data_IF_880209242354
#
_entry.id   IF_880209242354
#
_cell.length_a   1.000
_cell.length_b   1.000
_cell.length_c   1.000
_cell.angle_alpha   90.00
_cell.angle_beta   90.00
_cell.angle_gamma   90.00
#
_symmetry.space_group_name_H-M   'P 1'
#
loop_
_entity.id
_entity.type
_entity.pdbx_description
1 polymer ?
#
# COMPACT_ATOMS: atom_id res chain seq x y z
N UNK A 1 -16.84 16.52 -38.32
CA UNK A 1 -16.15 16.93 -37.33
C UNK A 1 -15.65 16.03 -36.74
N UNK A 2 -13.97 15.79 -36.49
CA UNK A 2 -13.71 15.14 -35.51
C UNK A 2 -13.05 16.21 -34.42
N UNK A 3 -14.06 15.74 -33.08
CA UNK A 3 -13.44 16.68 -31.63
C UNK A 3 -12.38 15.97 -31.62
N UNK A 4 -11.18 16.76 -31.93
CA UNK A 4 -9.91 16.30 -31.42
C UNK A 4 -10.00 16.74 -29.74
N UNK A 5 -10.26 16.05 -28.57
CA UNK A 5 -10.13 16.33 -27.45
C UNK A 5 -8.90 17.00 -27.22
N UNK A 6 -8.64 18.32 -27.64
CA UNK A 6 -7.24 19.28 -26.74
C UNK A 6 -7.30 19.46 -26.20
N UNK A 7 -7.39 18.79 -25.03
CA UNK A 7 -7.85 19.24 -23.44
C UNK A 7 -6.48 17.81 -22.60
N UNK A 8 -5.48 18.53 -23.51
CA UNK A 8 -4.34 18.00 -22.28
C UNK A 8 -3.94 18.25 -21.65
N UNK A 9 -4.46 18.24 -20.15
CA UNK A 9 -3.36 19.01 -18.66
C UNK A 9 -2.33 18.69 -19.11
N UNK A 10 -1.43 19.95 -19.14
CA UNK A 10 0.35 19.61 -18.89
C UNK A 10 0.08 20.68 -17.19
N UNK A 11 0.28 19.85 -16.30
CA UNK A 11 1.00 20.07 -15.30
C UNK A 11 2.14 20.73 -15.40
N UNK A 12 2.02 22.01 -14.36
CA UNK A 12 3.32 22.65 -14.31
C UNK A 12 4.26 21.92 -13.39
N UNK A 13 5.45 22.26 -13.33
CA UNK A 13 6.92 22.06 -12.74
C UNK A 13 6.27 21.57 -11.04
N UNK A 14 5.70 22.28 -10.48
CA UNK A 14 5.26 22.15 -8.89
C UNK A 14 4.37 21.12 -8.48
N UNK A 15 3.52 21.00 -9.58
CA UNK A 15 2.24 20.01 -9.56
C UNK A 15 2.92 18.58 -10.16
N UNK A 16 3.70 18.29 -10.83
CA UNK A 16 4.64 16.71 -11.31
C UNK A 16 5.32 16.76 -10.04
N UNK A 17 6.01 17.51 -9.39
CA UNK A 17 6.79 17.59 -8.22
C UNK A 17 5.77 17.00 -6.81
N UNK A 18 4.53 17.63 -6.61
CA UNK A 18 3.78 17.31 -5.69
C UNK A 18 2.97 15.64 -5.88
N UNK A 19 2.78 15.30 -7.75
CA UNK A 19 1.97 13.80 -7.59
C UNK A 19 3.09 13.00 -8.03
N UNK A 20 4.54 12.90 -8.00
CA UNK A 20 5.32 12.19 -7.78
C UNK A 20 5.75 11.79 -6.38
N UNK A 21 5.63 12.68 -5.62
CA UNK A 21 5.73 12.83 -4.19
C UNK A 21 4.49 12.07 -3.62
N UNK A 22 3.48 11.99 -3.87
CA UNK A 22 2.10 11.19 -3.55
C UNK A 22 2.18 10.00 -4.01
N UNK A 23 2.49 9.53 -5.30
CA UNK A 23 2.51 8.62 -6.16
C UNK A 23 3.61 7.65 -5.29
N UNK A 24 4.83 8.20 -4.80
CA UNK A 24 6.35 7.40 -3.82
C UNK A 24 5.59 7.12 -2.47
N UNK A 25 4.71 7.71 -1.47
CA UNK A 25 4.08 7.77 -0.63
C UNK A 25 2.89 6.58 -0.53
N UNK A 26 1.78 6.39 -1.51
CA UNK A 26 1.21 5.60 -1.94
C UNK A 26 2.34 4.56 -2.30
N UNK A 27 3.07 4.08 -3.23
CA UNK A 27 3.55 3.02 -3.00
C UNK A 27 4.59 2.07 -1.86
N UNK A 28 5.12 2.99 -1.07
CA UNK A 28 5.28 2.78 -0.21
C UNK A 28 4.95 2.13 0.64
N UNK A 29 3.21 2.79 1.12
CA UNK A 29 2.01 2.37 2.02
C UNK A 29 1.68 1.34 1.37
N UNK A 30 1.44 0.95 0.19
CA UNK A 30 1.19 -0.29 -0.45
C UNK A 30 2.11 -1.61 -0.28
N UNK A 31 3.24 -0.96 -0.62
CA UNK A 31 4.34 -2.28 -0.47
C UNK A 31 4.39 -2.42 1.49
N UNK A 32 4.07 -1.77 2.02
CA UNK A 32 4.12 -1.95 3.80
C UNK A 32 2.71 -2.87 4.25
N UNK A 33 1.72 -2.86 3.46
CA UNK A 33 0.59 -3.47 4.25
C UNK A 33 0.66 -4.34 3.18
N UNK A 34 1.45 -4.70 1.85
CA UNK A 34 1.37 -6.11 1.66
C UNK A 34 2.01 -7.01 2.14
N UNK A 35 3.61 -6.21 2.55
CA UNK A 35 4.25 -7.01 3.23
C UNK A 35 3.07 -8.02 4.50
N UNK A 36 2.85 -6.81 5.53
CA UNK A 36 1.72 -7.31 6.62
C UNK A 36 1.14 -8.44 6.33
N UNK A 37 0.03 -8.62 5.38
CA UNK A 37 -0.47 -9.84 4.76
C UNK A 37 0.33 -11.01 4.59
N UNK A 38 1.60 -10.61 4.01
CA UNK A 38 2.04 -12.11 4.07
C UNK A 38 2.53 -12.65 4.89
N UNK A 39 3.72 -12.04 6.01
CA UNK A 39 3.83 -11.83 7.21
C UNK A 39 2.43 -12.56 7.92
N UNK A 40 1.05 -11.74 7.95
CA UNK A 40 -0.14 -12.59 8.88
C UNK A 40 -0.28 -14.17 8.40
N UNK A 41 -0.04 -14.13 6.90
CA UNK A 41 -0.59 -15.29 5.85
C UNK A 41 0.06 -16.62 6.39
N UNK A 42 1.70 -16.23 6.49
CA UNK A 42 2.91 -17.39 6.80
C UNK A 42 2.67 -17.59 8.36
N UNK A 43 2.05 -16.69 9.47
CA UNK A 43 1.39 -16.95 10.41
C UNK A 43 0.89 -17.91 10.88
N UNK A 44 -0.40 -17.67 10.18
CA UNK A 44 -1.74 -18.02 10.48
C UNK A 44 -2.14 -19.63 9.58
N UNK A 45 -1.51 -19.06 8.56
CA UNK A 45 -1.91 -20.36 7.62
C UNK A 45 -1.54 -22.10 8.42
N UNK A 46 -2.83 -22.53 8.27
CA UNK A 46 -2.92 -23.95 8.36
C UNK A 46 -3.27 -25.07 7.41
N UNK A 47 -3.08 -26.40 7.39
CA UNK A 47 -3.78 -27.49 6.73
C UNK A 47 -5.51 -27.60 7.03
N UNK A 48 -5.97 -27.27 5.64
CA UNK A 48 -7.58 -27.15 5.47
C UNK A 48 -8.04 -28.13 6.47
N UNK A 49 -7.46 -29.23 7.08
CA UNK A 49 -8.09 -30.28 8.41
C UNK A 49 -7.40 -29.96 9.67
N UNK A 50 -6.93 -28.64 9.62
CA UNK A 50 -5.99 -28.28 10.96
C UNK A 50 -6.45 -27.78 11.75
N UNK A 51 -6.22 -26.81 12.45
CA UNK A 51 -6.35 -25.55 13.39
C UNK A 51 -5.84 -25.78 14.48
N UNK A 52 -4.24 -24.40 14.51
CA UNK A 52 -3.52 -24.23 15.31
C UNK A 52 -4.02 -23.57 16.58
N UNK A 53 -3.77 -24.39 17.42
CA UNK A 53 -4.27 -23.86 18.27
C UNK A 53 -3.48 -22.71 19.56
N UNK A 54 -2.10 -21.77 18.77
CA UNK A 54 -1.28 -21.29 18.92
C UNK A 54 -1.91 -20.03 17.95
N UNK A 55 -2.12 -18.82 18.38
CA UNK A 55 -2.43 -17.05 17.62
C UNK A 55 -1.28 -16.47 17.64
N UNK A 56 -0.78 -16.00 17.14
CA UNK A 56 0.21 -14.91 16.92
C UNK A 56 -0.10 -14.16 16.91
N UNK A 57 -0.32 -13.33 17.75
CA UNK A 57 -0.37 -12.19 17.84
C UNK A 57 0.68 -11.37 17.29
N UNK A 58 0.48 -9.72 16.47
CA UNK A 58 1.96 -9.38 15.99
C UNK A 58 2.41 -8.32 17.71
N UNK A 59 3.30 -7.89 17.70
CA UNK A 59 3.96 -6.86 18.69
C UNK A 59 2.77 -5.27 18.24
N UNK A 60 2.27 -4.91 19.82
CA UNK A 60 1.99 -3.67 19.37
C UNK A 60 3.33 -2.49 18.73
N UNK A 61 2.66 -1.76 17.71
CA UNK A 61 3.94 -0.53 16.89
C UNK A 61 3.64 0.41 18.10
N UNK A 62 4.78 0.93 17.79
CA UNK A 62 5.19 2.07 18.59
C UNK A 62 4.50 3.07 18.36
N UNK A 63 3.71 4.20 19.08
CA UNK A 63 3.42 5.61 18.76
C UNK A 63 3.88 5.91 17.98
N UNK A 64 3.79 6.54 16.87
CA UNK A 64 3.98 7.89 16.12
C UNK A 64 4.50 8.87 16.47
N UNK A 65 5.93 9.62 16.24
CA UNK A 65 6.37 10.76 16.47
C UNK A 65 6.38 11.55 15.62
N UNK A 66 5.37 11.30 14.60
CA UNK A 66 5.00 12.58 13.61
C UNK A 66 3.98 13.86 13.69
#
# INVERSE_FOLDING_TARGET
MRTAYQYRLRLTRQQQVTIDQWLDICRRQYNYRLAERFNWWEQNRCDINACPLVCHLPELKDRPDF
#
